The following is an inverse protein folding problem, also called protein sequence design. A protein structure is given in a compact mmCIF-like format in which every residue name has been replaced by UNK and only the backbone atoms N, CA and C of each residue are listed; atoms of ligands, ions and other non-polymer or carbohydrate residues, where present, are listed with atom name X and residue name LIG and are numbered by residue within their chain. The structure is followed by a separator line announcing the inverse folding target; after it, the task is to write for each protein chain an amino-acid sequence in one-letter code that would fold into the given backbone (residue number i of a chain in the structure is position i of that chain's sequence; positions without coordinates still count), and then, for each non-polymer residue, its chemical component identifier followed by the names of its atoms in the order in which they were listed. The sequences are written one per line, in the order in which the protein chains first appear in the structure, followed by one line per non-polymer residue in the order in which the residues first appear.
data_IF_446591928384
#
_entry.id   IF_446591928384
#
_cell.length_a   1.000
_cell.length_b   1.000
_cell.length_c   1.000
_cell.angle_alpha   90.00
_cell.angle_beta   90.00
_cell.angle_gamma   90.00
#
_symmetry.space_group_name_H-M   'P 1'
#
loop_
_entity.id
_entity.type
_entity.pdbx_description
1 polymer ?
#
# COMPACT_ATOMS: atom_id res chain seq x y z
N UNK A 1 -5.57 6.41 1.44
CA UNK A 1 -7.04 6.04 1.85
C UNK A 1 -7.31 4.81 3.28
N UNK A 2 -7.85 5.46 4.14
CA UNK A 2 -7.97 5.09 5.56
C UNK A 2 -9.50 3.80 5.35
N UNK A 3 -9.53 2.89 5.22
CA UNK A 3 -10.64 1.57 5.64
C UNK A 3 -10.74 1.73 7.03
N UNK A 4 -11.98 2.14 7.39
CA UNK A 4 -12.19 1.54 8.42
C UNK A 4 -13.32 0.37 7.80
N UNK A 5 -13.26 -0.83 8.88
CA UNK A 5 -13.57 -2.36 8.33
C UNK A 5 -15.06 -2.04 8.84
N UNK A 6 -15.59 -1.00 8.38
CA UNK A 6 -17.20 -0.73 9.34
C UNK A 6 -17.63 0.13 7.89
N UNK A 7 -18.61 -0.42 7.19
CA UNK A 7 -18.97 0.41 6.47
C UNK A 7 -20.20 1.78 6.90
N UNK A 8 -19.91 2.25 7.45
CA UNK A 8 -20.44 3.77 7.97
C UNK A 8 -19.89 5.19 8.63
N UNK A 9 -18.47 5.24 8.05
CA UNK A 9 -17.98 6.57 8.43
C UNK A 9 -17.06 7.33 7.13
N UNK A 10 -17.59 7.31 6.22
CA UNK A 10 -16.60 8.62 5.76
C UNK A 10 -17.62 9.61 6.19
N UNK A 11 -16.72 10.69 7.30
CA UNK A 11 -16.91 11.36 8.25
C UNK A 11 -15.65 11.99 8.18
N UNK A 12 -15.51 13.19 8.25
CA UNK A 12 -14.30 14.19 8.54
C UNK A 12 -13.15 13.46 9.90
N UNK A 13 -11.90 13.87 9.29
CA UNK A 13 -11.26 13.70 10.44
C UNK A 13 -11.10 14.84 12.00
N UNK A 14 -12.40 15.55 12.03
CA UNK A 14 -13.06 15.85 12.98
C UNK A 14 -13.93 15.41 13.80
N UNK A 15 -14.45 14.39 13.40
CA UNK A 15 -15.50 13.92 14.36
C UNK A 15 -14.97 12.06 14.40
N UNK A 16 -13.65 11.76 15.01
CA UNK A 16 -13.27 10.50 15.68
C UNK A 16 -13.40 10.53 17.07
N UNK A 17 -14.88 10.04 17.65
CA UNK A 17 -15.13 9.76 18.38
C UNK A 17 -14.61 8.17 18.40
N UNK A 18 -13.33 7.58 19.52
CA UNK A 18 -13.36 6.36 19.66
C UNK A 18 -14.24 5.67 20.76
N UNK A 19 -15.49 6.04 20.98
CA UNK A 19 -16.73 5.61 21.43
C UNK A 19 -17.66 4.83 21.12
N UNK A 20 -17.16 4.66 20.09
CA UNK A 20 -18.07 3.09 19.12
C UNK A 20 -17.08 2.15 18.66
N UNK A 21 -15.78 2.36 18.99
CA UNK A 21 -14.86 1.73 18.45
C UNK A 21 -14.51 0.53 19.88
N UNK A 22 -14.53 -0.92 19.42
CA UNK A 22 -13.43 -1.67 20.70
C UNK A 22 -11.92 -1.52 20.41
N UNK A 23 -11.59 -0.85 19.11
CA UNK A 23 -10.51 -0.65 18.49
C UNK A 23 -10.43 -0.19 17.28
N UNK A 24 -9.50 0.70 17.10
CA UNK A 24 -8.75 0.91 15.56
C UNK A 24 -7.41 0.32 14.58
N UNK A 25 -7.67 0.11 13.58
CA UNK A 25 -7.34 -0.76 12.50
C UNK A 25 -7.19 -0.03 11.37
N UNK A 26 -6.14 0.52 11.45
CA UNK A 26 -5.52 1.28 9.68
C UNK A 26 -4.99 0.18 8.80
N UNK A 27 -6.15 0.26 7.73
CA UNK A 27 -5.20 -0.29 6.85
C UNK A 27 -4.10 0.23 6.03
N UNK A 28 -2.96 0.41 6.28
CA UNK A 28 -2.30 1.03 5.49
C UNK A 28 -1.94 0.31 4.42
N UNK A 29 -1.72 -0.89 4.01
CA UNK A 29 -1.03 -2.14 3.58
C UNK A 29 -0.33 -1.66 2.03
N UNK A 30 -1.14 -0.97 1.05
CA UNK A 30 -0.14 0.51 0.36
C UNK A 30 0.76 1.57 0.86
N UNK A 31 -0.30 2.68 1.34
CA UNK A 31 0.04 4.08 1.56
C UNK A 31 0.94 3.87 3.01
N UNK A 32 0.58 3.25 3.77
CA UNK A 32 1.75 3.67 5.17
C UNK A 32 3.16 3.37 4.61
N UNK A 33 3.33 2.71 3.66
CA UNK A 33 4.80 2.65 3.27
C UNK A 33 5.65 3.94 3.36
N UNK A 34 4.77 5.44 2.47
CA UNK A 34 5.30 6.23 2.19
C UNK A 34 5.49 6.80 3.81
N UNK A 35 5.55 6.64 5.22
CA UNK A 35 6.09 7.01 6.53
C UNK A 35 7.52 7.18 6.61
N UNK A 36 8.55 5.96 5.70
CA UNK A 36 9.34 5.62 5.69
C UNK A 36 10.03 7.34 4.89
N UNK A 37 10.02 8.32 4.09
CA UNK A 37 9.80 8.86 4.18
C UNK A 37 9.56 10.64 4.59
N UNK A 38 10.80 11.54 4.76
CA UNK A 38 10.24 12.72 5.53
C UNK A 38 9.46 13.60 4.75
N UNK A 39 9.43 13.42 3.40
CA UNK A 39 8.57 14.22 2.56
C UNK A 39 6.98 13.98 2.98
N UNK A 40 6.64 12.97 2.70
CA UNK A 40 5.43 12.49 3.42
C UNK A 40 4.88 12.33 4.23
N UNK A 41 5.41 12.47 5.53
CA UNK A 41 5.43 11.94 6.83
C UNK A 41 4.36 12.94 7.32
N UNK A 42 4.46 14.01 6.85
CA UNK A 42 3.28 14.71 7.42
C UNK A 42 1.56 14.37 7.08
N UNK A 43 1.55 13.68 5.93
CA UNK A 43 0.32 13.15 5.65
C UNK A 43 -0.41 11.81 6.39
N UNK A 44 0.26 11.60 7.18
CA UNK A 44 -0.19 10.70 8.27
C UNK A 44 -0.07 11.19 9.47
N UNK A 45 -0.23 12.09 10.04
CA UNK A 45 -0.56 12.35 11.17
C UNK A 45 -1.61 12.36 11.75
N UNK A 46 -1.76 11.59 12.81
CA UNK A 46 -2.97 10.85 13.72
C UNK A 46 -2.48 9.51 13.72
N UNK A 47 -2.00 8.77 12.72
CA UNK A 47 -1.50 7.69 12.50
C UNK A 47 -0.60 6.70 13.84
N UNK A 48 0.06 7.84 14.64
CA UNK A 48 0.57 7.26 16.27
C UNK A 48 -1.38 7.34 17.22
N UNK A 49 -2.41 7.56 16.92
CA UNK A 49 -3.40 7.10 17.74
C UNK A 49 -4.21 6.10 17.56
N UNK A 50 -3.57 5.37 16.48
CA UNK A 50 -4.21 4.36 15.96
C UNK A 50 -4.14 2.89 17.07
N UNK A 51 -4.70 2.35 17.09
CA UNK A 51 -4.43 0.64 18.04
C UNK A 51 -3.59 -0.58 17.38
N UNK A 52 -3.94 -0.45 16.17
CA UNK A 52 -2.93 -1.02 14.90
C UNK A 52 -3.06 -0.70 13.62
N UNK A 53 -2.02 -1.05 13.24
CA UNK A 53 -1.86 -0.79 11.39
C UNK A 53 -1.32 -1.88 10.70
N UNK A 54 -1.79 -2.25 9.09
CA UNK A 54 -0.65 -2.81 8.67
C UNK A 54 -0.12 -1.84 7.73
N UNK A 55 0.92 -3.20 7.04
CA UNK A 55 1.63 -2.55 5.99
C UNK A 55 2.07 -3.78 5.29
N UNK A 56 2.35 -3.61 3.79
CA UNK A 56 2.58 -4.84 3.31
C UNK A 56 4.55 -4.27 2.72
N UNK A 57 5.48 -4.76 2.91
CA UNK A 57 6.95 -5.01 2.37
C UNK A 57 6.88 -5.28 1.18
N UNK A 58 5.62 -6.41 0.65
CA UNK A 58 6.17 -6.94 -0.75
C UNK A 58 5.53 -5.73 -1.82
N UNK A 59 4.61 -4.80 -1.01
CA UNK A 59 4.04 -3.73 -2.27
C UNK A 59 5.08 -2.85 -2.21
N UNK A 60 5.22 -1.95 -1.69
CA UNK A 60 5.61 -0.40 -2.52
C UNK A 60 7.00 -0.44 -1.22
N UNK A 61 7.43 -1.22 -0.31
CA UNK A 61 8.72 -1.48 0.41
C UNK A 61 9.51 -2.70 -0.34
N UNK A 62 9.70 -2.82 -1.56
CA UNK A 62 10.07 -3.68 -2.79
C UNK A 62 10.53 -4.60 -1.97
N UNK A 63 10.26 -5.55 -0.80
CA UNK A 63 10.23 -6.65 0.05
C UNK A 63 10.00 -7.91 -1.04
N UNK A 64 10.40 -8.74 -1.23
CA UNK A 64 9.76 -10.21 -1.90
C UNK A 64 8.49 -10.63 -1.52
N UNK A 65 7.52 -11.02 -2.13
CA UNK A 65 6.32 -11.90 -2.19
C UNK A 65 6.56 -12.69 -1.26
N UNK A 66 5.93 -13.14 -0.12
CA UNK A 66 4.67 -12.21 0.33
C UNK A 66 5.24 -12.24 2.27
N UNK A 67 4.89 -10.51 1.93
CA UNK A 67 4.99 -10.31 3.26
C UNK A 67 4.04 -9.04 4.27
N UNK A 68 3.78 -9.76 5.26
CA UNK A 68 2.75 -8.42 5.43
C UNK A 68 3.17 -7.78 6.78
N UNK A 69 3.28 -6.78 7.70
CA UNK A 69 3.69 -6.55 8.92
C UNK A 69 1.97 -5.92 9.57
N UNK A 70 2.02 -6.43 10.47
CA UNK A 70 0.49 -6.05 11.36
C UNK A 70 1.50 -5.70 12.65
N UNK A 71 1.42 -3.88 13.19
CA UNK A 71 1.97 -3.35 14.44
C UNK A 71 0.76 -3.21 15.19
N UNK A 72 1.06 -3.09 16.57
CA UNK A 72 -0.01 -3.01 17.52
C UNK A 72 0.99 -1.76 18.51
N UNK A 73 0.21 -0.35 18.74
CA UNK A 73 0.04 -0.10 20.12
C UNK A 73 0.71 -0.39 21.32
N UNK A 74 -0.35 -1.33 22.05
CA UNK A 74 -0.01 -2.54 22.69
C UNK A 74 -0.12 -3.66 22.60
N UNK A 75 1.53 -4.41 22.29
CA UNK A 75 1.53 -6.22 21.33
C UNK A 75 1.13 -7.35 22.63
N UNK A 76 0.87 -6.47 24.01
CA UNK A 76 0.32 -7.70 25.03
C UNK A 76 -1.31 -8.16 24.82
N UNK A 77 -2.00 -6.80 24.15
CA UNK A 77 -3.23 -7.62 23.92
C UNK A 77 -3.39 -8.30 22.96
N UNK A 78 -2.13 -7.93 21.88
CA UNK A 78 -2.27 -8.78 20.63
C UNK A 78 -1.63 -10.58 20.77
N UNK A 79 -0.40 -10.47 22.24
CA UNK A 79 -0.27 -11.61 22.35
C UNK A 79 -1.55 -12.59 23.01
N UNK A 80 -2.22 -11.88 24.15
CA UNK A 80 -3.51 -12.68 24.66
C UNK A 80 -4.64 -12.80 24.09
N UNK A 81 -4.95 -11.87 22.87
CA UNK A 81 -5.76 -12.61 21.83
C UNK A 81 -4.77 -13.20 20.86
N UNK A 82 -3.73 -14.13 20.84
CA UNK A 82 -3.48 -15.06 20.09
C UNK A 82 -2.82 -16.17 20.61
N UNK A 83 -2.46 -16.12 21.76
CA UNK A 83 -2.06 -17.06 22.42
C UNK A 83 -2.72 -18.57 22.32
N UNK A 84 -2.08 -19.43 21.80
CA UNK A 84 -2.45 -20.99 22.05
C UNK A 84 -1.85 -21.76 22.92
N UNK A 85 -2.88 -22.27 23.95
CA UNK A 85 -2.55 -23.24 25.23
C UNK A 85 -2.54 -24.54 24.71
N UNK A 86 -1.89 -25.10 24.82
CA UNK A 86 -1.40 -27.01 25.05
C UNK A 86 -0.58 -27.34 25.11
N UNK A 87 -1.03 -28.67 25.97
CA UNK A 87 0.16 -29.37 26.85
C UNK A 87 1.49 -29.48 25.98
N UNK A 88 1.53 -30.15 24.60
CA UNK A 88 2.90 -29.70 24.30
C UNK A 88 3.45 -28.54 24.10
N UNK A 89 2.91 -27.11 24.37
CA UNK A 89 3.66 -25.83 23.97
C UNK A 89 4.01 -25.48 25.32
N UNK A 90 4.10 -26.04 26.46
CA UNK A 90 4.34 -25.51 27.69
C UNK A 90 5.50 -25.14 27.84
N UNK A 91 6.73 -26.07 27.57
CA UNK A 91 7.67 -26.08 27.91
C UNK A 91 8.77 -24.69 26.62
N UNK A 92 7.18 -24.04 26.01
CA UNK A 92 7.66 -23.16 24.98
C UNK A 92 6.81 -21.56 25.51
N UNK A 93 6.31 -21.91 26.89
CA UNK A 93 5.77 -21.03 27.68
C UNK A 93 6.40 -20.23 28.85
N UNK A 94 7.44 -21.40 29.28
CA UNK A 94 8.23 -21.24 30.39
C UNK A 94 9.33 -20.08 29.77
N UNK A 95 9.72 -20.19 28.43
CA UNK A 95 10.73 -18.76 27.70
C UNK A 95 10.25 -17.30 27.87
N UNK A 96 10.71 -16.76 29.11
CA UNK A 96 10.14 -14.95 28.61
C UNK A 96 10.76 -14.55 27.03
N UNK A 97 11.07 -15.37 26.66
CA UNK A 97 11.71 -14.86 25.33
C UNK A 97 10.31 -13.93 24.34
N UNK A 98 10.46 -13.49 23.74
CA UNK A 98 9.27 -12.94 22.54
C UNK A 98 9.27 -14.30 21.54
N UNK A 99 8.10 -14.66 21.51
CA UNK A 99 8.06 -15.80 20.40
C UNK A 99 6.86 -15.54 19.18
N UNK A 100 7.42 -15.09 18.14
CA UNK A 100 6.27 -14.81 17.20
C UNK A 100 4.96 -15.82 17.02
N UNK A 101 5.07 -16.89 16.86
CA UNK A 101 3.69 -17.64 17.26
C UNK A 101 2.50 -17.09 18.47
N UNK A 102 2.98 -16.40 19.15
CA UNK A 102 1.81 -15.54 20.27
C UNK A 102 1.25 -14.68 19.89
N UNK A 103 1.63 -14.40 18.38
CA UNK A 103 0.91 -12.69 17.77
C UNK A 103 0.46 -13.13 16.72
N UNK A 104 0.23 -14.69 16.34
CA UNK A 104 -0.44 -14.87 15.05
C UNK A 104 -1.39 -16.51 15.26
N UNK A 105 -2.41 -15.98 13.98
CA UNK A 105 -3.00 -17.94 14.13
C UNK A 105 -2.48 -18.96 13.71
N UNK A 106 -0.99 -19.08 13.16
CA UNK A 106 -0.26 -19.88 12.67
C UNK A 106 1.06 -19.85 13.75
N UNK A 107 1.16 -21.09 14.22
CA UNK A 107 2.43 -21.82 14.63
C UNK A 107 3.38 -21.84 13.99
N UNK A 108 3.68 -22.73 12.68
CA UNK A 108 4.35 -23.00 12.20
C UNK A 108 4.43 -21.80 10.86
N UNK A 109 5.64 -20.94 10.61
CA UNK A 109 5.29 -20.17 9.69
C UNK A 109 6.59 -19.96 8.89
N UNK A 110 6.78 -19.38 7.03
CA UNK A 110 8.02 -18.94 7.09
C UNK A 110 8.76 -17.48 7.63
N UNK A 111 9.60 -17.34 7.45
CA UNK A 111 10.38 -16.42 8.16
C UNK A 111 10.40 -15.00 7.05
N UNK A 112 8.84 -14.77 6.51
CA UNK A 112 8.53 -13.56 6.02
C UNK A 112 9.17 -12.50 6.09
N UNK A 113 9.47 -11.82 7.12
CA UNK A 113 10.42 -10.51 6.97
C UNK A 113 11.83 -10.77 7.01
N UNK A 114 12.24 -11.74 7.15
CA UNK A 114 13.94 -12.32 7.28
C UNK A 114 14.45 -11.39 5.72
N UNK A 115 13.83 -11.68 4.37
CA UNK A 115 14.18 -11.02 2.96
C UNK A 115 14.13 -9.48 3.23
N UNK A 116 12.92 -8.79 4.09
CA UNK A 116 12.73 -7.88 4.34
C UNK A 116 14.20 -6.56 5.00
N UNK A 117 14.29 -7.49 5.79
CA UNK A 117 15.56 -7.44 7.28
C UNK A 117 16.88 -7.42 6.08
N UNK A 118 16.88 -7.86 5.10
CA UNK A 118 18.35 -8.19 4.69
C UNK A 118 18.58 -7.01 3.41
N UNK A 119 16.90 -6.59 2.97
CA UNK A 119 17.03 -5.58 2.29
C UNK A 119 17.60 -3.90 2.96
N UNK A 120 16.56 -3.91 3.75
CA UNK A 120 17.03 -3.21 4.71
C UNK A 120 18.23 -2.43 5.43
N UNK A 121 19.21 -3.81 5.66
CA UNK A 121 20.19 -4.25 6.09
C UNK A 121 20.79 -3.92 4.84
N UNK A 122 21.11 -4.07 4.02
CA UNK A 122 21.70 -3.93 2.42
C UNK A 122 22.08 -2.15 2.08
N UNK A 123 21.09 -1.87 1.73
CA UNK A 123 20.30 -0.36 1.42
C UNK A 123 20.53 0.30 2.38
N UNK A 124 20.10 0.26 3.49
CA UNK A 124 19.73 1.17 4.33
C UNK A 124 17.98 2.34 4.30
N UNK A 125 18.09 2.69 5.54
CA UNK A 125 16.61 3.45 5.33
C UNK A 125 16.73 4.76 4.10
N UNK A 126 17.85 5.85 3.87
CA UNK A 126 17.94 6.52 3.22
C UNK A 126 17.42 6.00 1.76
N UNK A 127 18.09 4.85 1.19
CA UNK A 127 17.80 4.69 -0.21
C UNK A 127 16.36 3.84 -0.26
N UNK A 128 15.85 3.47 1.04
CA UNK A 128 14.38 3.20 0.69
C UNK A 128 13.61 4.79 0.25
N UNK A 129 13.67 5.58 1.25
CA UNK A 129 13.32 7.28 1.42
C UNK A 129 13.49 7.84 0.16
N UNK A 130 14.28 7.73 -0.62
CA UNK A 130 14.80 8.39 -2.23
C UNK A 130 13.73 7.17 -3.24
N UNK A 131 14.00 6.25 -2.92
CA UNK A 131 13.30 5.71 -4.22
C UNK A 131 11.88 5.77 -3.95
N UNK A 132 11.32 6.19 -2.40
CA UNK A 132 9.86 6.31 -2.83
C UNK A 132 9.53 7.56 -3.35
N UNK A 133 10.21 8.68 -2.96
CA UNK A 133 10.30 9.86 -3.51
C UNK A 133 10.92 10.07 -4.93
N UNK A 134 11.20 9.28 -5.28
CA UNK A 134 11.40 8.88 -7.03
C UNK A 134 10.36 8.66 -7.04
N UNK A 135 9.70 7.29 -6.35
CA UNK A 135 8.26 6.85 -7.42
C UNK A 135 6.96 7.87 -7.56
N UNK A 136 7.06 8.75 -5.90
CA UNK A 136 6.42 9.50 -6.01
C UNK A 136 6.02 11.09 -7.08
N UNK A 137 7.67 11.15 -7.23
CA UNK A 137 7.72 12.42 -8.36
C UNK A 137 7.02 12.15 -9.78
N UNK A 138 7.86 10.42 -9.88
CA UNK A 138 7.26 10.26 -11.77
C UNK A 138 5.71 10.22 -11.33
N UNK A 139 4.96 9.75 -10.04
CA UNK A 139 3.78 9.66 -10.07
C UNK A 139 2.99 11.39 -10.55
N UNK A 140 4.14 12.69 -10.02
CA UNK A 140 3.19 14.10 -10.16
C UNK A 140 3.77 14.27 -12.08
N UNK A 141 4.56 14.11 -11.92
CA UNK A 141 5.12 14.04 -13.72
C UNK A 141 4.11 13.42 -14.32
N UNK A 142 3.49 12.16 -13.86
CA UNK A 142 2.85 11.36 -14.94
C UNK A 142 1.18 12.16 -14.91
N UNK A 143 0.90 12.60 -13.90
CA UNK A 143 -0.53 13.54 -13.74
C UNK A 143 -0.29 14.52 -14.92
N UNK A 144 0.57 15.37 -14.51
CA UNK A 144 0.91 16.85 -15.86
C UNK A 144 0.65 16.22 -17.48
N UNK A 145 1.41 15.11 -17.55
CA UNK A 145 1.18 14.55 -18.88
C UNK A 145 -0.09 14.47 -18.89
N UNK A 146 -0.77 13.87 -18.39
CA UNK A 146 -2.33 13.41 -18.45
C UNK A 146 -3.14 14.74 -18.64
N UNK A 147 -2.92 15.88 -17.85
CA UNK A 147 -3.59 16.73 -17.80
C UNK A 147 -2.99 17.53 -18.88
N UNK A 148 -2.34 17.49 -19.98
CA UNK A 148 -1.87 18.13 -21.35
C UNK A 148 -2.31 17.27 -22.52
N UNK A 149 -3.51 16.23 -22.07
CA UNK A 149 -3.76 15.55 -22.95
C UNK A 149 -5.35 15.55 -23.58
N UNK A 150 -5.44 15.88 -24.31
CA UNK A 150 -7.07 16.25 -24.37
C UNK A 150 -8.00 15.16 -24.20
N UNK A 151 -7.59 14.12 -24.31
CA UNK A 151 -8.44 13.05 -24.94
C UNK A 151 -8.35 12.02 -23.21
N UNK A 152 -7.55 12.55 -22.58
CA UNK A 152 -7.62 12.12 -20.88
C UNK A 152 -8.00 12.82 -19.73
N UNK A 153 -8.66 12.13 -18.90
CA UNK A 153 -8.56 13.55 -17.80
C UNK A 153 -8.51 12.62 -16.03
N UNK A 154 -7.57 13.21 -16.07
CA UNK A 154 -6.76 13.26 -14.31
C UNK A 154 -8.35 13.05 -13.14
N UNK A 155 -8.43 12.66 -12.28
CA UNK A 155 -9.62 12.42 -11.45
C UNK A 155 -8.43 13.09 -10.18
N UNK A 156 -7.47 12.63 -9.84
CA UNK A 156 -7.15 13.44 -8.68
C UNK A 156 -5.60 13.36 -8.52
N UNK A 157 -5.40 14.62 -7.93
CA UNK A 157 -4.04 15.17 -8.32
C UNK A 157 -3.37 13.89 -6.91
N UNK A 158 -2.03 13.05 -7.51
CA UNK A 158 -1.33 12.13 -6.42
C UNK A 158 -0.74 12.85 -5.97
N UNK A 159 -1.61 11.99 -4.45
CA UNK A 159 -0.91 12.49 -2.95
C UNK A 159 0.32 11.56 -2.88
N UNK A 160 0.65 10.37 -3.08
CA UNK A 160 1.31 9.45 -3.10
C UNK A 160 1.96 9.12 -4.72
N UNK A 161 2.42 7.53 -4.82
CA UNK A 161 2.47 7.06 -5.96
C UNK A 161 1.66 6.31 -7.12
N UNK A 162 -0.20 6.58 -6.64
CA UNK A 162 -1.41 6.22 -8.02
C UNK A 162 -1.49 8.01 -8.57
N UNK A 163 -1.91 7.46 -9.96
CA UNK A 163 -2.52 8.46 -10.71
C UNK A 163 -3.55 7.81 -11.04
N UNK A 164 -4.77 8.15 -11.13
CA UNK A 164 -6.02 7.59 -11.77
C UNK A 164 -6.73 8.76 -12.44
N UNK A 165 -7.15 8.33 -13.60
CA UNK A 165 -7.17 8.66 -14.84
C UNK A 165 -8.26 8.44 -16.05
N UNK A 166 -9.29 8.99 -16.65
CA UNK A 166 -10.33 8.58 -17.09
C UNK A 166 -10.01 8.56 -18.97
N UNK A 167 -9.64 7.72 -20.14
CA UNK A 167 -9.72 7.67 -21.33
C UNK A 167 -11.33 8.84 -21.89
N UNK A 168 -11.48 9.71 -22.05
CA UNK A 168 -12.90 10.46 -22.28
C UNK A 168 -13.42 9.81 -23.54
N UNK A 169 -14.35 9.37 -23.08
CA UNK A 169 -15.89 8.81 -24.18
C UNK A 169 -15.67 7.15 -24.40
N UNK A 170 -14.36 6.55 -23.61
CA UNK A 170 -14.50 4.98 -23.61
C UNK A 170 -15.22 4.67 -22.52
N UNK A 171 -15.62 3.53 -22.99
CA UNK A 171 -16.34 2.63 -22.11
C UNK A 171 -16.02 1.34 -22.06
N UNK A 172 -16.38 0.53 -20.87
CA UNK A 172 -15.43 -0.43 -19.94
C UNK A 172 -14.93 -1.80 -20.96
N UNK A 173 -15.43 -2.00 -21.99
CA UNK A 173 -14.67 -3.18 -22.88
C UNK A 173 -13.74 -2.64 -23.47
N UNK A 174 -13.61 -1.40 -23.86
CA UNK A 174 -12.75 -0.52 -24.65
C UNK A 174 -10.66 -0.35 -23.41
N UNK A 175 -11.18 -0.67 -22.29
CA UNK A 175 -10.34 -0.15 -21.53
C UNK A 175 -9.71 -1.55 -21.09
N UNK A 176 -10.37 -2.66 -21.03
CA UNK A 176 -10.10 -3.99 -21.16
C UNK A 176 -9.35 -4.03 -22.75
N UNK A 177 -9.73 -3.83 -23.44
CA UNK A 177 -9.26 -4.51 -25.14
C UNK A 177 -7.53 -3.37 -24.66
N UNK A 178 -7.86 -2.27 -24.65
CA UNK A 178 -6.57 -1.68 -24.64
C UNK A 178 -5.49 -2.27 -23.68
N UNK A 179 -6.02 -2.83 -22.42
CA UNK A 179 -5.15 -3.31 -21.57
C UNK A 179 -4.50 -4.18 -21.86
N UNK A 180 -5.04 -5.10 -22.63
CA UNK A 180 -4.74 -6.63 -23.19
C UNK A 180 -3.96 -6.33 -23.92
N UNK A 181 -3.92 -5.39 -25.41
CA UNK A 181 -3.00 -5.08 -26.02
C UNK A 181 -1.87 -4.24 -25.63
N UNK A 182 -2.31 -3.55 -24.79
CA UNK A 182 -0.76 -2.83 -24.20
C UNK A 182 0.28 -3.98 -23.58
N UNK A 183 -0.31 -5.10 -22.66
CA UNK A 183 0.37 -6.67 -22.52
C UNK A 183 1.03 -7.38 -23.83
N UNK A 184 0.22 -7.52 -24.23
CA UNK A 184 0.47 -8.24 -25.93
C UNK A 184 1.74 -7.41 -26.43
N UNK A 185 1.65 -6.63 -26.58
CA UNK A 185 3.04 -5.35 -27.72
C UNK A 185 4.28 -5.35 -26.59
N UNK A 186 3.90 -5.69 -25.21
CA UNK A 186 4.87 -5.93 -24.16
C UNK A 186 5.78 -4.02 -23.99
N UNK A 187 4.48 -3.33 -24.05
CA UNK A 187 4.86 -1.89 -23.57
C UNK A 187 4.66 -1.74 -22.23
N UNK A 188 3.29 -2.30 -21.64
CA UNK A 188 3.46 -2.17 -20.10
C UNK A 188 2.12 -2.99 -19.76
N UNK A 189 1.99 -2.98 -18.42
CA UNK A 189 0.64 -3.77 -17.91
C UNK A 189 0.24 -2.96 -17.16
N UNK A 190 -1.04 -1.74 -17.43
CA UNK A 190 -2.00 -1.48 -16.83
C UNK A 190 -3.59 -1.72 -16.89
N UNK A 191 -3.56 -2.37 -15.71
CA UNK A 191 -5.26 -2.87 -15.56
C UNK A 191 -5.91 -1.78 -15.77
N UNK A 192 -7.66 -1.94 -16.01
CA UNK A 192 -8.30 -1.38 -15.51
C UNK A 192 -8.73 -1.47 -14.12
N UNK A 193 -9.65 0.09 -13.93
CA UNK A 193 -9.89 0.19 -12.44
C UNK A 193 -11.18 0.55 -12.45
N UNK A 194 -12.51 1.01 -11.21
CA UNK A 194 -13.30 1.57 -11.18
C UNK A 194 -13.34 2.80 -9.87
N UNK A 195 -13.41 3.75 -10.70
CA UNK A 195 -13.65 4.70 -9.15
C UNK A 195 -15.19 5.35 -9.71
N UNK A 196 -16.09 5.38 -8.66
CA UNK A 196 -17.74 5.76 -8.25
C UNK A 196 -18.38 4.89 -9.49
N UNK A 197 -18.02 3.68 -9.47
CA UNK A 197 -18.99 2.58 -10.40
C UNK A 197 -18.65 3.22 -11.75
N UNK A 198 -17.55 4.01 -12.21
CA UNK A 198 -16.93 4.65 -13.76
C UNK A 198 -15.65 3.64 -14.18
N UNK A 199 -15.62 3.22 -15.18
CA UNK A 199 -14.33 2.19 -15.51
C UNK A 199 -12.96 3.83 -15.32
N UNK A 200 -12.05 3.38 -15.31
CA UNK A 200 -10.61 4.42 -15.27
C UNK A 200 -9.46 3.04 -15.42
N UNK A 201 -8.34 4.48 -16.07
CA UNK A 201 -7.02 3.90 -15.98
C UNK A 201 -6.33 4.21 -14.79
N UNK A 202 -5.67 2.97 -13.94
CA UNK A 202 -4.51 3.46 -13.17
C UNK A 202 -3.01 3.18 -13.19
N UNK A 203 -2.32 4.32 -12.76
CA UNK A 203 -1.22 3.56 -12.19
C UNK A 203 -0.96 3.42 -11.30
N UNK A 204 0.16 2.37 -10.82
CA UNK A 204 0.25 2.23 -9.40
C UNK A 204 1.98 2.07 -9.78
N UNK A 205 2.88 3.43 -8.67
CA UNK A 205 4.19 3.50 -9.46
C UNK A 205 4.71 3.05 -8.51
N UNK A 206 5.16 2.33 -8.32
CA UNK A 206 6.04 1.02 -7.22
C UNK A 206 7.35 0.70 -7.40
N UNK A 207 7.62 0.88 -8.90
CA UNK A 207 8.69 0.60 -8.68
C UNK A 207 10.12 2.02 -9.51
N UNK A 208 10.82 2.13 -8.64
CA UNK A 208 11.99 3.58 -8.27
C UNK A 208 12.42 3.64 -9.63
N UNK A 209 12.73 2.55 -10.96
CA UNK A 209 13.58 2.27 -12.24
C UNK A 209 12.40 2.65 -13.08
N UNK A 210 10.78 2.94 -12.73
CA UNK A 210 10.27 3.36 -13.51
C UNK A 210 10.59 5.05 -13.90
N UNK A 211 10.61 5.47 -15.01
CA UNK A 211 10.62 6.08 -16.19
C UNK A 211 9.97 7.44 -16.28
N UNK A 212 9.69 8.77 -16.75
CA UNK A 212 8.74 9.15 -17.19
C UNK A 212 8.72 8.73 -18.62
N UNK A 213 9.40 8.73 -19.31
CA UNK A 213 9.56 8.32 -21.11
C UNK A 213 8.62 6.74 -21.01
N UNK A 214 8.69 5.90 -19.84
CA UNK A 214 7.69 4.60 -20.02
C UNK A 214 6.32 5.08 -20.02
N UNK A 215 5.85 6.28 -19.19
CA UNK A 215 4.69 6.81 -18.64
C UNK A 215 4.20 7.36 -20.22
N UNK A 216 4.92 8.22 -20.77
CA UNK A 216 4.44 8.48 -22.33
C UNK A 216 4.42 7.40 -23.10
N UNK A 217 5.24 6.64 -23.37
CA UNK A 217 5.43 5.60 -24.24
C UNK A 217 3.94 5.20 -23.91
N UNK A 218 3.48 4.37 -22.61
CA UNK A 218 2.18 4.27 -22.71
C UNK A 218 0.99 5.30 -22.61
N UNK A 219 1.03 6.34 -22.23
CA UNK A 219 -0.41 7.43 -23.09
C UNK A 219 -0.10 7.34 -24.36
N UNK A 220 1.27 7.58 -25.62
CA UNK A 220 1.08 7.30 -26.70
C UNK A 220 -0.08 6.55 -26.95
N UNK A 221 -0.45 5.46 -26.62
CA UNK A 221 -1.06 4.32 -27.12
C UNK A 221 -2.34 4.95 -26.57
N UNK A 222 -2.94 5.84 -25.87
CA UNK A 222 -4.42 6.08 -25.84
C UNK A 222 -5.03 7.33 -26.71
#
# INVERSE_FOLDING_TARGET
FFFSSRRRHTRCLSDWSSDVCSSDLIDGAYGLAALCSPTTRKLFSGVEMCDSFIVDPHKWLFAPFDACALIYRNPRLAKAAHIQKASYLDPLEEDKEWNPSDYAIHLTRRARGLPFWFSLAAHGTDEYAKAMDKTMETAKQAAELIKKNANLKLLLEPQLSIVAFERVGWKSAQYQEWSDKLLKDQIGFVTPSAHNRKPILRFAIVNPWTNISDIEEILATL
#
